data_IF_475043044634
#
_entry.id   IF_475043044634
#
_cell.length_a   1.000
_cell.length_b   1.000
_cell.length_c   1.000
_cell.angle_alpha   90.00
_cell.angle_beta   90.00
_cell.angle_gamma   90.00
#
_symmetry.space_group_name_H-M   'P 1'
#
loop_
_entity.id
_entity.type
_entity.pdbx_description
1 polymer ?
#
# COMPACT_ATOMS: atom_id res chain seq x y z
N UNK A 1 -3.78 -26.38 5.16
CA UNK A 1 -3.65 -25.89 4.41
C UNK A 1 -2.27 -26.12 4.20
N UNK A 2 -1.65 -26.73 2.99
CA UNK A 2 -0.44 -26.35 2.90
C UNK A 2 0.53 -25.20 2.71
N UNK A 3 1.67 -25.46 3.37
CA UNK A 3 2.42 -23.70 3.23
C UNK A 3 2.93 -23.19 2.05
N UNK A 4 3.02 -23.98 1.26
CA UNK A 4 4.18 -24.25 0.03
C UNK A 4 3.37 -23.32 -1.20
N UNK A 5 1.90 -23.53 -1.58
CA UNK A 5 1.23 -22.39 -2.34
C UNK A 5 1.68 -21.12 -2.45
N UNK A 6 2.07 -20.54 -3.44
CA UNK A 6 1.87 -18.98 -3.49
C UNK A 6 0.80 -18.34 -4.00
N UNK A 7 0.04 -17.61 -3.59
CA UNK A 7 -0.88 -17.29 -4.27
C UNK A 7 -0.73 -15.84 -4.82
N UNK A 8 -0.94 -15.61 -6.44
CA UNK A 8 -0.89 -14.45 -7.00
C UNK A 8 -1.98 -13.37 -6.84
N UNK A 9 -1.56 -12.17 -6.50
CA UNK A 9 -2.45 -11.38 -6.69
C UNK A 9 -2.28 -9.65 -7.38
N UNK A 10 -3.40 -8.91 -8.28
CA UNK A 10 -3.04 -7.77 -8.83
C UNK A 10 -3.35 -6.41 -7.72
N UNK A 11 -3.02 -6.16 -7.56
CA UNK A 11 -3.06 -4.42 -6.58
C UNK A 11 -2.48 -3.77 -7.45
N UNK A 12 -3.24 -2.35 -7.76
CA UNK A 12 -3.12 -0.74 -7.72
C UNK A 12 -1.96 -0.19 -6.69
N UNK A 13 -0.80 -0.14 -7.09
CA UNK A 13 0.03 0.70 -6.19
C UNK A 13 0.29 2.12 -5.93
N UNK A 14 -0.68 2.49 -6.95
CA UNK A 14 -0.53 4.51 -6.56
C UNK A 14 -1.78 4.51 -5.26
N UNK A 15 -1.22 6.02 -4.80
CA UNK A 15 -2.07 6.51 -3.98
C UNK A 15 -2.96 6.87 -4.20
N UNK A 16 -3.75 6.90 -5.43
CA UNK A 16 -4.90 7.89 -5.46
C UNK A 16 -5.79 6.68 -6.10
N UNK A 17 -5.78 5.66 -5.37
CA UNK A 17 -6.61 4.63 -5.12
C UNK A 17 -6.98 3.51 -6.44
N UNK A 18 -8.23 2.86 -6.19
CA UNK A 18 -8.28 1.48 -7.09
C UNK A 18 -8.67 2.48 -8.88
N UNK A 19 -9.47 3.77 -8.99
CA UNK A 19 -10.02 4.19 -9.67
C UNK A 19 -9.08 4.66 -10.61
N UNK A 20 -7.89 5.52 -9.94
CA UNK A 20 -6.88 6.45 -10.93
C UNK A 20 -5.68 5.93 -10.77
N UNK A 21 -5.27 4.60 -10.35
CA UNK A 21 -3.98 3.77 -10.17
C UNK A 21 -3.56 3.58 -12.05
N UNK A 22 -2.64 4.32 -12.27
CA UNK A 22 -2.17 4.34 -13.28
C UNK A 22 -1.63 2.39 -13.59
N UNK A 23 -1.11 1.74 -13.04
CA UNK A 23 -0.41 0.43 -13.18
C UNK A 23 -0.76 -0.74 -11.74
N UNK A 24 -1.22 -1.49 -12.44
CA UNK A 24 -1.21 -3.02 -10.91
C UNK A 24 -0.08 -3.57 -11.04
N UNK A 25 0.18 -4.12 -10.10
CA UNK A 25 1.45 -5.16 -9.52
C UNK A 25 1.05 -6.26 -9.48
N UNK A 26 2.14 -7.08 -9.58
CA UNK A 26 1.93 -8.66 -9.20
C UNK A 26 2.31 -8.85 -7.98
N UNK A 27 1.58 -9.18 -6.94
CA UNK A 27 1.88 -9.40 -5.76
C UNK A 27 1.77 -10.73 -5.31
N UNK A 28 2.63 -11.44 -4.37
CA UNK A 28 2.94 -12.64 -4.34
C UNK A 28 2.46 -12.89 -2.58
N UNK A 29 1.81 -13.62 -2.33
CA UNK A 29 1.40 -14.11 -0.73
C UNK A 29 1.38 -15.45 -0.75
N UNK A 30 2.51 -15.72 0.50
CA UNK A 30 1.88 -16.82 1.39
C UNK A 30 1.90 -17.01 2.74
N UNK A 31 1.33 -17.75 3.18
CA UNK A 31 0.55 -17.57 4.76
C UNK A 31 0.06 -16.39 4.95
N UNK A 32 -0.73 -15.93 4.36
CA UNK A 32 -1.27 -14.08 4.52
C UNK A 32 -0.23 -13.32 4.65
N UNK A 33 1.41 -13.09 4.10
CA UNK A 33 1.65 -12.11 3.88
C UNK A 33 2.37 -12.05 2.95
N UNK A 34 2.99 -10.80 2.17
CA UNK A 34 3.63 -10.45 1.06
C UNK A 34 5.14 -10.93 1.09
N UNK A 35 5.40 -11.89 -0.04
CA UNK A 35 6.71 -12.01 0.08
C UNK A 35 7.37 -11.01 -1.18
N UNK A 36 6.74 -11.07 -2.09
CA UNK A 36 7.22 -10.43 -3.44
C UNK A 36 6.30 -9.44 -3.92
N UNK A 37 6.98 -8.17 -4.13
CA UNK A 37 6.12 -7.62 -5.58
C UNK A 37 7.13 -7.91 -6.93
N UNK A 38 6.27 -7.46 -8.20
CA UNK A 38 7.05 -7.23 -9.77
C UNK A 38 6.20 -6.82 -10.42
N UNK A 39 6.67 -6.24 -11.64
CA UNK A 39 5.69 -5.68 -12.48
C UNK A 39 4.94 -6.88 -13.18
N UNK A 40 3.18 -6.68 -13.24
CA UNK A 40 2.81 -7.31 -14.22
C UNK A 40 2.84 -7.80 -15.50
N UNK A 41 2.73 -8.60 -15.94
CA UNK A 41 2.85 -9.37 -17.54
C UNK A 41 1.45 -9.40 -17.70
N UNK A 42 1.05 -9.10 -19.18
CA UNK A 42 0.08 -9.14 -20.04
C UNK A 42 -0.12 -9.22 -21.33
N UNK A 43 -0.57 -10.32 -21.84
CA UNK A 43 -0.42 -10.10 -23.51
C UNK A 43 -1.75 -9.02 -23.61
N UNK A 44 -1.48 -9.01 -25.17
CA UNK A 44 -2.63 -8.28 -25.98
C UNK A 44 -3.27 -6.61 -26.25
N UNK A 45 -2.25 -5.89 -25.17
CA UNK A 45 -2.41 -4.38 -25.16
C UNK A 45 -1.13 -3.74 -25.66
N UNK A 46 -0.49 -4.38 -26.91
CA UNK A 46 1.11 -3.52 -27.42
C UNK A 46 0.53 -2.68 -28.90
N UNK A 47 0.81 -1.38 -28.67
CA UNK A 47 0.66 -0.91 -29.31
C UNK A 47 2.35 -0.60 -30.07
N UNK A 48 2.44 -0.64 -31.86
CA UNK A 48 3.66 -0.03 -32.22
C UNK A 48 3.99 1.15 -32.95
N UNK A 49 4.62 1.74 -32.69
CA UNK A 49 5.04 3.33 -33.81
C UNK A 49 6.32 2.83 -34.48
N UNK A 50 6.08 3.19 -35.75
CA UNK A 50 7.01 2.90 -36.84
C UNK A 50 7.52 4.77 -37.24
N UNK A 51 8.36 4.79 -36.86
CA UNK A 51 9.26 6.51 -37.24
C UNK A 51 10.82 6.37 -37.40
N UNK A 52 11.25 6.95 -38.35
CA UNK A 52 12.95 7.26 -38.43
C UNK A 52 13.31 5.75 -38.90
N UNK A 53 13.01 4.93 -39.83
CA UNK A 53 13.58 3.96 -40.05
C UNK A 53 13.52 2.88 -39.20
N UNK A 54 12.51 3.08 -37.85
CA UNK A 54 12.63 2.16 -36.34
C UNK A 54 11.20 2.08 -35.79
N UNK A 55 11.27 0.30 -35.26
CA UNK A 55 10.13 0.38 -34.66
C UNK A 55 10.25 -0.20 -33.37
N UNK A 56 9.12 1.12 -32.52
CA UNK A 56 9.06 1.29 -31.13
C UNK A 56 7.59 -0.12 -30.56
N UNK A 57 7.79 -0.41 -29.95
CA UNK A 57 6.62 -1.11 -29.21
C UNK A 57 6.45 -1.38 -27.99
N UNK A 58 5.49 -0.97 -27.55
CA UNK A 58 5.34 -0.90 -25.83
C UNK A 58 5.51 -2.32 -25.65
N UNK A 59 6.20 -2.45 -23.76
CA UNK A 59 6.57 -3.68 -23.39
C UNK A 59 5.13 -4.45 -23.03
N UNK A 60 5.37 -5.76 -22.94
CA UNK A 60 4.14 -6.73 -22.59
C UNK A 60 3.91 -6.79 -20.70
N UNK A 61 4.40 -6.01 -19.92
CA UNK A 61 4.83 -5.81 -18.93
C UNK A 61 4.03 -4.16 -18.10
N UNK A 62 3.64 -4.30 -17.00
CA UNK A 62 3.72 -2.90 -16.57
C UNK A 62 5.47 -2.53 -16.01
N UNK A 63 5.53 -0.74 -15.62
CA UNK A 63 6.39 0.43 -15.24
C UNK A 63 6.39 0.90 -14.00
N UNK A 64 6.70 0.35 -13.22
CA UNK A 64 6.64 0.49 -11.72
C UNK A 64 7.75 1.31 -11.25
N UNK A 65 7.63 2.53 -10.70
CA UNK A 65 8.42 2.77 -10.25
C UNK A 65 8.96 2.88 -8.72
N UNK A 66 9.92 3.00 -8.29
CA UNK A 66 11.03 2.10 -7.56
C UNK A 66 10.19 2.13 -6.44
N UNK A 67 9.69 3.07 -5.51
CA UNK A 67 8.65 3.25 -4.61
C UNK A 67 7.18 1.94 -4.36
N UNK A 68 6.72 1.56 -5.70
CA UNK A 68 5.70 0.96 -6.05
C UNK A 68 6.10 -0.87 -5.32
N UNK A 69 7.64 -0.91 -5.80
CA UNK A 69 7.99 -2.27 -5.60
C UNK A 69 8.67 -2.42 -4.80
N UNK A 70 8.47 -1.21 -3.56
CA UNK A 70 9.39 -1.06 -2.17
C UNK A 70 8.37 -1.52 -1.31
N UNK A 71 7.07 -0.86 -1.96
CA UNK A 71 5.87 -1.05 -0.99
C UNK A 71 5.45 -2.03 0.49
N UNK A 72 6.15 -3.77 0.50
CA UNK A 72 5.77 -4.38 1.20
C UNK A 72 6.76 -3.84 2.19
N UNK A 73 7.63 -2.88 2.29
CA UNK A 73 8.64 -1.88 3.10
C UNK A 73 7.30 -1.20 3.96
N UNK A 74 6.58 -0.75 3.33
CA UNK A 74 5.41 0.36 4.27
C UNK A 74 4.50 -0.87 4.91
N UNK A 75 4.00 -1.56 4.24
CA UNK A 75 2.87 -2.28 4.85
C UNK A 75 3.54 -3.08 6.30
N UNK A 76 4.41 -3.04 5.97
CA UNK A 76 5.11 -3.96 7.63
C UNK A 76 6.09 -3.01 7.82
N UNK A 77 6.01 -1.80 8.13
CA UNK A 77 6.65 -0.94 8.58
C UNK A 77 6.36 -1.06 10.38
N UNK A 78 7.75 -1.06 11.17
CA UNK A 78 7.32 -1.01 12.39
C UNK A 78 6.67 0.17 12.88
N UNK A 79 6.82 1.38 12.05
CA UNK A 79 6.10 2.59 12.49
C UNK A 79 4.71 3.11 12.29
N UNK A 80 4.04 1.55 11.85
CA UNK A 80 2.50 1.43 11.32
C UNK A 80 1.74 1.58 11.93
N UNK A 81 0.78 2.27 12.58
CA UNK A 81 0.15 2.80 13.46
C UNK A 81 -1.07 1.29 13.40
N UNK A 82 -0.98 0.09 14.23
CA UNK A 82 -2.09 -1.12 14.02
C UNK A 82 -3.43 -1.00 14.94
N UNK A 83 -3.31 0.04 15.77
CA UNK A 83 -4.31 0.04 16.83
C UNK A 83 -5.02 1.92 16.81
N UNK A 84 -6.13 2.02 17.12
CA UNK A 84 -6.72 3.23 17.56
C UNK A 84 -5.97 3.23 18.94
N UNK A 85 -5.45 5.04 19.12
CA UNK A 85 -4.69 5.35 20.12
C UNK A 85 -5.96 7.20 20.38
N UNK A 86 -5.06 7.34 21.76
CA UNK A 86 -6.33 8.36 22.30
C UNK A 86 -5.18 9.22 22.82
N UNK A 87 -4.47 10.26 22.45
CA UNK A 87 -3.90 10.75 23.55
C UNK A 87 -3.83 10.99 25.08
N UNK A 88 -3.23 10.75 25.98
CA UNK A 88 -2.95 10.25 27.12
C UNK A 88 -4.24 11.43 27.85
N UNK A 89 -3.36 12.50 27.45
CA UNK A 89 -4.07 13.93 28.56
C UNK A 89 -5.59 14.23 27.99
N UNK A 90 -6.32 13.63 26.80
CA UNK A 90 -7.33 14.17 26.26
C UNK A 90 -8.59 13.67 27.13
N UNK A 91 -9.20 14.75 27.45
CA UNK A 91 -10.52 14.18 27.81
C UNK A 91 -11.78 14.80 27.25
N UNK A 92 -12.74 14.50 26.47
CA UNK A 92 -13.44 15.03 25.33
C UNK A 92 -14.26 15.92 25.98
N UNK A 93 -14.91 15.46 27.13
CA UNK A 93 -16.12 16.05 28.62
C UNK A 93 -15.06 16.65 29.90
N UNK A 94 -14.04 16.90 29.79
CA UNK A 94 -13.27 17.52 30.30
C UNK A 94 -12.24 18.48 29.80
N UNK A 95 -11.13 18.57 30.45
CA UNK A 95 -9.60 19.01 29.99
C UNK A 95 -9.47 18.39 28.85
N UNK A 96 -9.80 18.90 27.68
CA UNK A 96 -8.56 18.91 26.50
C UNK A 96 -7.18 18.79 26.42
N UNK A 97 -6.56 19.74 27.00
CA UNK A 97 -5.16 19.86 26.64
C UNK A 97 -4.89 20.35 25.38
N UNK A 98 -5.23 21.45 24.75
CA UNK A 98 -4.57 21.53 23.54
C UNK A 98 -3.22 22.20 22.74
N UNK A 99 -2.87 22.71 24.16
CA UNK A 99 -1.01 22.99 24.21
C UNK A 99 -0.43 21.79 23.72
N UNK A 100 -1.11 20.39 24.55
CA UNK A 100 0.08 19.55 24.55
C UNK A 100 0.38 18.47 23.34
N UNK A 101 -0.54 18.80 22.11
CA UNK A 101 -0.82 18.62 20.88
C UNK A 101 0.89 18.22 20.44
N UNK A 102 1.67 17.08 20.05
CA UNK A 102 2.60 16.77 19.51
C UNK A 102 3.70 16.56 20.81
N UNK A 103 3.57 16.78 21.95
CA UNK A 103 4.18 16.75 23.36
C UNK A 103 3.56 15.08 23.84
N UNK A 104 2.29 14.88 23.74
CA UNK A 104 1.91 14.22 25.26
C UNK A 104 1.58 12.81 24.08
N UNK A 105 1.99 11.41 25.12
CA UNK A 105 2.03 10.49 24.66
C UNK A 105 0.31 9.74 23.98
N UNK A 106 0.50 8.81 23.63
CA UNK A 106 -0.65 8.10 23.42
C UNK A 106 -0.96 6.68 24.14
N UNK A 107 -1.95 6.69 24.18
CA UNK A 107 -2.56 5.07 24.55
C UNK A 107 -3.21 4.34 23.93
N UNK A 108 -3.29 3.07 23.74
CA UNK A 108 -4.05 1.68 22.89
C UNK A 108 -5.52 2.04 23.69
N UNK A 109 -6.41 2.25 22.53
CA UNK A 109 -8.05 2.23 22.59
C UNK A 109 -8.47 0.77 21.95
N UNK A 110 -9.83 0.36 22.34
CA UNK A 110 -10.36 -0.09 20.88
C UNK A 110 -11.17 0.39 19.79
N UNK A 111 -11.60 0.23 18.93
CA UNK A 111 -12.29 0.81 17.90
C UNK A 111 -14.03 0.93 18.41
N UNK A 112 -14.39 0.36 18.93
CA UNK A 112 -15.28 1.11 19.73
C UNK A 112 -15.33 2.40 20.50
N UNK A 113 -14.28 2.31 21.46
CA UNK A 113 -14.28 3.30 22.27
C UNK A 113 -13.30 4.34 21.39
N UNK A 114 -13.49 4.52 19.69
CA UNK A 114 -13.19 5.52 18.64
C UNK A 114 -14.48 6.40 18.25
N UNK A 115 -16.00 5.69 18.92
CA UNK A 115 -16.32 6.03 18.83
C UNK A 115 -17.42 7.31 19.31
N UNK A 116 -18.18 8.90 18.91
CA UNK A 116 -18.49 9.23 20.10
C UNK A 116 -19.58 9.03 20.82
#
# INVERSE_FOLDING_TARGET
MDGSNIRKSYVPTSLLGFANAYVPTEVHIRNGKIIRLKPMFFDGFSYTIKARGKTFTKPGKTLQAPFELAFKLRVYSPNRVKYPLKRVDFDPNGKRNTQNRGKSGYVRISWDGTKR
#
